data_IF_685327463601
#
_entry.id   IF_685327463601
#
_cell.length_a   1.000
_cell.length_b   1.000
_cell.length_c   1.000
_cell.angle_alpha   90.00
_cell.angle_beta   90.00
_cell.angle_gamma   90.00
#
_symmetry.space_group_name_H-M   'P 1'
#
loop_
_entity.id
_entity.type
_entity.pdbx_description
1 polymer ?
#
# COMPACT_ATOMS: atom_id res chain seq x y z
N UNK A 1 54.98 16.49 17.47
CA UNK A 1 54.14 15.14 17.71
C UNK A 1 53.10 15.68 16.41
N UNK A 2 53.15 15.49 15.14
CA UNK A 2 51.98 15.77 14.05
C UNK A 2 51.33 14.17 14.16
N UNK A 3 50.02 14.48 14.23
CA UNK A 3 48.79 13.34 14.16
C UNK A 3 49.04 12.91 12.70
N UNK A 4 48.86 12.23 12.21
CA UNK A 4 48.48 11.27 10.63
C UNK A 4 47.45 11.15 10.82
N UNK A 5 46.82 11.43 9.44
CA UNK A 5 45.41 11.66 9.12
C UNK A 5 44.76 10.00 8.50
N UNK A 6 43.94 9.68 9.98
CA UNK A 6 43.03 8.22 9.50
C UNK A 6 43.19 8.01 8.02
N UNK A 7 43.90 7.02 7.58
CA UNK A 7 44.00 5.82 6.31
C UNK A 7 42.40 5.81 6.13
N UNK A 8 41.24 6.25 5.30
CA UNK A 8 39.96 5.17 5.25
C UNK A 8 40.57 4.37 4.48
N UNK A 9 40.06 2.99 5.13
CA UNK A 9 40.96 2.23 4.32
C UNK A 9 40.13 1.95 2.85
N UNK A 10 41.19 1.10 1.69
CA UNK A 10 40.41 0.98 0.21
C UNK A 10 39.13 0.48 0.36
N UNK A 11 38.65 -0.61 1.21
CA UNK A 11 37.07 -1.13 1.39
C UNK A 11 36.20 0.30 1.44
N UNK A 12 36.02 0.91 2.56
CA UNK A 12 35.72 1.88 2.82
C UNK A 12 34.91 2.69 1.62
N UNK A 13 35.57 3.39 0.67
CA UNK A 13 35.35 3.30 -0.64
C UNK A 13 34.84 3.15 -1.69
N UNK A 14 35.14 1.47 -1.49
CA UNK A 14 34.51 0.81 -2.53
C UNK A 14 33.04 0.57 -2.39
N UNK A 15 32.98 0.73 -0.79
CA UNK A 15 31.36 0.29 -0.35
C UNK A 15 30.44 1.29 -0.13
N UNK A 16 31.49 2.63 -0.28
CA UNK A 16 30.91 3.54 -0.79
C UNK A 16 30.01 3.99 -1.76
N UNK A 17 31.07 3.95 -3.42
CA UNK A 17 30.86 3.89 -4.52
C UNK A 17 29.87 2.92 -4.98
N UNK A 18 30.26 1.87 -4.86
CA UNK A 18 28.98 0.59 -4.50
C UNK A 18 27.68 0.64 -4.47
N UNK A 19 27.56 1.17 -2.85
CA UNK A 19 25.86 1.69 -2.42
C UNK A 19 25.25 3.31 -3.35
N UNK A 20 26.13 4.13 -3.40
CA UNK A 20 25.70 5.01 -4.45
C UNK A 20 25.72 4.49 -6.08
N UNK A 21 26.06 3.83 -6.67
CA UNK A 21 25.83 3.32 -8.01
C UNK A 21 24.40 2.40 -8.11
N UNK A 22 24.52 1.92 -6.84
CA UNK A 22 23.02 0.66 -6.30
C UNK A 22 21.56 1.63 -6.35
N UNK A 23 22.07 3.29 -5.51
CA UNK A 23 21.19 3.54 -5.32
C UNK A 23 20.37 4.80 -6.94
N UNK A 24 21.80 4.92 -7.60
CA UNK A 24 21.35 5.23 -8.79
C UNK A 24 20.91 4.70 -9.61
N UNK A 25 21.52 3.59 -9.99
CA UNK A 25 20.41 2.07 -10.56
C UNK A 25 19.11 1.90 -10.53
N UNK A 26 18.84 1.47 -9.22
CA UNK A 26 17.54 1.12 -8.95
C UNK A 26 16.55 2.75 -9.20
N UNK A 27 17.11 4.32 -8.60
CA UNK A 27 16.03 5.03 -9.56
C UNK A 27 16.00 5.84 -10.53
N UNK A 28 16.96 4.81 -11.46
CA UNK A 28 17.30 4.87 -12.90
C UNK A 28 15.68 3.97 -13.65
N UNK A 29 15.50 2.68 -12.66
CA UNK A 29 14.37 1.73 -12.70
C UNK A 29 13.49 2.54 -12.74
N UNK A 30 13.56 3.51 -11.67
CA UNK A 30 12.39 4.41 -11.18
C UNK A 30 11.78 5.34 -11.98
N UNK A 31 12.72 6.18 -12.69
CA UNK A 31 12.98 6.80 -13.86
C UNK A 31 12.34 6.30 -15.14
N UNK A 32 12.82 5.21 -15.50
CA UNK A 32 12.32 4.23 -16.85
C UNK A 32 11.16 4.40 -16.81
N UNK A 33 10.65 3.32 -15.74
CA UNK A 33 9.03 3.25 -15.08
C UNK A 33 8.18 4.22 -15.38
N UNK A 34 8.43 5.43 -14.52
CA UNK A 34 7.94 6.70 -14.78
C UNK A 34 7.94 7.15 -16.19
N UNK A 35 8.55 7.56 -16.86
CA UNK A 35 8.56 7.75 -18.03
C UNK A 35 7.96 7.29 -19.17
N UNK A 36 7.68 5.59 -18.93
CA UNK A 36 6.85 4.93 -19.75
C UNK A 36 5.12 5.20 -19.25
N UNK A 37 4.88 5.22 -18.04
CA UNK A 37 3.89 5.43 -17.69
C UNK A 37 3.16 6.89 -17.92
N UNK A 38 3.95 7.68 -18.05
CA UNK A 38 3.55 9.13 -18.42
C UNK A 38 3.22 9.09 -20.29
N UNK A 39 4.43 8.58 -20.88
CA UNK A 39 4.10 8.24 -21.88
C UNK A 39 2.86 7.31 -22.59
N UNK A 40 2.42 6.30 -21.96
CA UNK A 40 1.09 5.63 -22.11
C UNK A 40 -0.03 6.02 -21.71
N UNK A 41 0.14 7.03 -20.36
CA UNK A 41 -0.93 7.58 -19.93
C UNK A 41 -2.20 8.95 -20.52
N UNK A 42 -0.93 9.88 -21.60
CA UNK A 42 -1.02 10.83 -22.07
C UNK A 42 -1.00 10.31 -23.30
N UNK A 43 -0.58 9.52 -23.96
CA UNK A 43 -0.31 9.67 -25.80
C UNK A 43 -1.78 9.72 -26.27
N UNK A 44 -1.92 10.56 -26.85
CA UNK A 44 -0.23 11.27 -27.99
C UNK A 44 0.39 12.42 -27.29
N UNK A 45 -0.22 12.74 -26.78
CA UNK A 45 0.24 14.08 -25.98
C UNK A 45 1.81 14.25 -25.81
N UNK A 46 2.54 13.01 -24.95
CA UNK A 46 3.72 13.02 -24.78
C UNK A 46 4.10 11.93 -25.98
N UNK A 47 4.24 12.11 -26.86
CA UNK A 47 5.04 10.84 -27.73
C UNK A 47 6.27 10.89 -27.74
N UNK A 48 7.29 12.15 -27.58
CA UNK A 48 8.51 12.16 -26.83
C UNK A 48 9.09 11.24 -26.11
N UNK A 49 8.42 11.49 -25.22
CA UNK A 49 8.71 10.04 -23.96
C UNK A 49 8.77 9.06 -24.44
N UNK A 50 8.28 8.54 -25.22
CA UNK A 50 8.35 6.70 -26.11
C UNK A 50 9.21 6.88 -26.65
N UNK A 51 10.01 8.04 -27.35
CA UNK A 51 11.73 7.72 -28.02
C UNK A 51 13.02 7.87 -27.16
N UNK A 52 13.96 6.33 -27.48
CA UNK A 52 15.00 5.75 -26.42
C UNK A 52 15.75 7.07 -25.74
N UNK A 53 16.07 8.17 -26.52
CA UNK A 53 16.65 9.20 -26.04
C UNK A 53 16.28 10.45 -25.08
N UNK A 54 14.87 10.55 -24.93
CA UNK A 54 13.92 10.90 -24.13
C UNK A 54 13.86 10.50 -22.77
N UNK A 55 13.25 9.18 -22.99
CA UNK A 55 13.45 8.14 -21.52
C UNK A 55 14.51 7.67 -20.81
N UNK A 56 15.50 7.49 -21.67
CA UNK A 56 16.73 7.51 -20.76
C UNK A 56 17.57 9.06 -20.34
N UNK A 57 17.09 9.67 -20.73
CA UNK A 57 17.36 10.86 -20.30
C UNK A 57 16.92 11.62 -19.36
N UNK A 58 15.33 11.42 -19.54
CA UNK A 58 14.44 11.36 -18.13
C UNK A 58 14.73 10.70 -16.43
N UNK A 59 15.04 9.19 -17.47
CA UNK A 59 15.40 8.15 -16.27
C UNK A 59 16.89 8.75 -15.33
N UNK A 60 18.18 9.04 -16.50
CA UNK A 60 18.99 9.41 -15.64
C UNK A 60 18.63 11.41 -15.11
N UNK A 61 17.97 11.80 -15.17
CA UNK A 61 17.37 13.39 -14.50
C UNK A 61 17.13 12.44 -13.19
N UNK A 62 16.00 11.65 -12.99
CA UNK A 62 15.12 11.07 -12.14
C UNK A 62 16.01 11.01 -11.35
N UNK A 63 16.99 9.79 -11.42
CA UNK A 63 17.55 8.82 -11.17
C UNK A 63 19.10 9.99 -10.05
N UNK A 64 19.63 10.82 -10.74
CA UNK A 64 20.03 11.93 -10.44
C UNK A 64 19.37 12.76 -9.04
N UNK A 65 18.33 13.10 -9.85
CA UNK A 65 17.24 14.06 -8.30
C UNK A 65 17.47 13.05 -7.15
N UNK A 66 17.04 12.02 -6.94
CA UNK A 66 16.98 11.02 -6.18
C UNK A 66 18.19 10.90 -5.67
N UNK A 67 19.15 10.44 -6.34
CA UNK A 67 20.75 10.50 -5.60
C UNK A 67 21.20 11.86 -5.19
N UNK A 68 20.90 12.89 -5.39
CA UNK A 68 21.12 13.96 -4.89
C UNK A 68 20.22 14.08 -3.75
N UNK A 69 19.48 13.75 -3.21
CA UNK A 69 18.37 13.69 -2.52
C UNK A 69 18.71 12.94 -0.95
N UNK A 70 19.18 11.98 -1.63
CA UNK A 70 19.87 10.99 -0.87
C UNK A 70 21.13 11.30 -0.33
N UNK A 71 21.92 11.80 -0.82
CA UNK A 71 23.41 11.71 -0.45
C UNK A 71 23.14 13.09 0.50
N UNK A 72 22.11 14.01 0.67
CA UNK A 72 22.17 15.54 1.33
C UNK A 72 21.13 14.92 2.50
N UNK A 73 20.20 14.04 2.62
CA UNK A 73 19.42 13.15 3.36
C UNK A 73 20.01 12.89 4.88
N UNK A 74 19.59 13.58 5.87
CA UNK A 74 20.10 13.36 7.36
C UNK A 74 19.96 12.22 7.72
N UNK A 75 21.01 11.38 8.52
CA UNK A 75 21.03 9.99 8.35
C UNK A 75 20.40 9.91 9.57
N UNK A 76 19.49 8.87 9.79
CA UNK A 76 18.27 7.94 9.95
C UNK A 76 18.85 7.72 11.36
N UNK A 77 17.99 8.64 12.56
CA UNK A 77 18.13 8.29 14.21
C UNK A 77 18.25 6.40 14.40
N UNK A 78 18.26 5.63 13.68
CA UNK A 78 17.92 3.93 14.18
C UNK A 78 18.49 3.55 13.77
N UNK A 79 19.41 3.58 12.38
CA UNK A 79 20.41 2.67 11.37
C UNK A 79 21.76 3.21 10.88
N UNK A 80 22.95 2.52 10.91
CA UNK A 80 24.12 2.95 10.26
C UNK A 80 23.74 2.74 8.56
N UNK A 81 24.52 4.11 8.30
CA UNK A 81 24.22 4.46 6.77
C UNK A 81 24.79 3.76 5.61
N UNK A 82 24.01 2.72 5.30
CA UNK A 82 23.56 2.43 4.01
C UNK A 82 21.92 1.59 3.74
N UNK A 83 20.49 1.97 4.54
CA UNK A 83 19.17 1.77 4.63
C UNK A 83 18.78 2.03 3.40
N UNK A 84 19.91 3.23 2.39
CA UNK A 84 18.73 3.71 1.35
C UNK A 84 18.70 2.74 0.34
N UNK A 85 20.10 2.09 -0.19
CA UNK A 85 20.12 0.98 -0.80
C UNK A 85 18.78 0.15 -1.36
N UNK A 86 18.70 -0.37 0.31
CA UNK A 86 17.99 -1.18 0.60
C UNK A 86 16.48 -0.87 0.29
N UNK A 87 16.28 0.65 1.32
CA UNK A 87 15.19 0.94 0.88
C UNK A 87 14.37 1.52 -0.69
N UNK A 88 15.42 1.39 -1.52
CA UNK A 88 15.19 1.79 -2.89
C UNK A 88 14.57 0.29 -3.48
N UNK A 89 15.48 -0.91 -3.36
CA UNK A 89 14.96 -2.21 -3.91
C UNK A 89 13.79 -2.62 -4.55
N UNK A 90 12.98 -2.64 -3.87
CA UNK A 90 11.57 -2.74 -3.96
C UNK A 90 11.18 -1.60 -5.65
N UNK A 91 11.98 -0.61 -6.11
CA UNK A 91 12.15 -0.19 -7.47
C UNK A 91 12.55 -1.02 -8.62
N UNK A 92 13.07 -2.01 -8.33
CA UNK A 92 13.04 -3.14 -9.35
C UNK A 92 11.79 -3.75 -9.41
N UNK A 93 11.08 -4.04 -9.23
CA UNK A 93 9.86 -4.79 -9.29
C UNK A 93 9.42 -4.07 -10.68
N UNK A 94 9.60 -2.55 -10.79
CA UNK A 94 9.62 -2.30 -12.40
C UNK A 94 10.14 -2.90 -13.75
N UNK A 95 11.09 -3.28 -13.38
CA UNK A 95 11.21 -4.75 -14.32
C UNK A 95 10.49 -5.56 -14.87
N UNK A 96 9.48 -6.07 -14.10
CA UNK A 96 8.50 -7.01 -14.43
C UNK A 96 7.79 -6.66 -15.77
N UNK A 97 7.46 -5.41 -15.36
CA UNK A 97 6.60 -4.47 -16.78
C UNK A 97 7.31 -3.86 -17.59
N UNK A 98 8.78 -3.23 -17.60
CA UNK A 98 9.12 -2.51 -18.33
C UNK A 98 9.82 -3.16 -19.69
N UNK A 99 9.84 -4.74 -19.38
CA UNK A 99 10.52 -5.49 -20.57
C UNK A 99 9.19 -5.99 -21.52
N UNK A 100 7.91 -5.50 -20.84
CA UNK A 100 6.73 -6.09 -21.59
C UNK A 100 6.49 -5.14 -22.74
N UNK A 101 5.90 -5.63 -24.15
CA UNK A 101 5.76 -5.11 -25.30
C UNK A 101 4.24 -4.10 -25.21
N UNK A 102 3.25 -5.24 -24.11
CA UNK A 102 2.05 -4.50 -24.21
C UNK A 102 1.53 -3.64 -23.01
N UNK A 103 0.79 -2.96 -23.49
CA UNK A 103 0.15 -1.63 -22.84
C UNK A 103 -0.62 -1.87 -21.95
N UNK A 104 -0.71 -2.02 -20.46
CA UNK A 104 -1.55 -2.00 -19.42
C UNK A 104 -1.12 -1.18 -18.62
N UNK A 105 -2.04 0.19 -18.67
CA UNK A 105 -1.84 0.79 -17.93
C UNK A 105 -2.45 0.79 -16.66
N UNK A 106 -3.24 -0.34 -16.09
CA UNK A 106 -3.49 -0.90 -14.99
C UNK A 106 -2.64 -1.45 -14.16
N UNK A 107 -1.85 -2.46 -14.45
CA UNK A 107 -0.87 -2.78 -14.51
C UNK A 107 -0.08 -2.73 -14.10
N UNK A 108 0.75 -1.82 -14.97
CA UNK A 108 2.04 -0.68 -15.40
C UNK A 108 1.67 0.23 -13.38
N UNK A 109 0.79 1.31 -13.41
CA UNK A 109 0.44 2.11 -12.31
C UNK A 109 0.00 1.00 -11.01
N UNK A 110 -0.45 0.04 -10.76
CA UNK A 110 0.10 -0.66 -9.69
C UNK A 110 0.78 -1.33 -9.37
N UNK A 111 1.89 -1.55 -10.39
CA UNK A 111 3.72 -2.21 -9.93
C UNK A 111 4.40 -0.98 -9.26
N UNK A 112 4.24 -0.23 -10.71
CA UNK A 112 4.90 0.96 -9.88
C UNK A 112 4.16 1.94 -8.38
N UNK A 113 2.96 2.29 -8.33
CA UNK A 113 2.81 2.31 -6.85
C UNK A 113 3.36 1.71 -5.86
N UNK A 114 2.86 0.18 -5.96
CA UNK A 114 3.65 -0.78 -4.75
C UNK A 114 4.65 -0.53 -5.01
N UNK A 115 5.93 -0.47 -6.10
CA UNK A 115 7.19 -0.47 -5.92
C UNK A 115 7.38 1.04 -4.99
N UNK A 116 7.01 1.94 -4.97
CA UNK A 116 7.26 3.36 -4.31
C UNK A 116 6.68 3.28 -3.11
N UNK A 117 5.16 2.79 -2.42
CA UNK A 117 4.81 2.03 -1.49
C UNK A 117 5.51 1.47 -0.62
N UNK A 118 6.33 0.56 -0.77
CA UNK A 118 7.65 -0.08 -0.36
C UNK A 118 9.06 0.65 -0.42
N UNK A 119 9.05 1.05 -1.07
CA UNK A 119 10.30 2.15 -0.84
C UNK A 119 9.77 3.22 0.48
N UNK A 120 8.58 3.71 0.63
CA UNK A 120 8.17 4.42 1.66
C UNK A 120 8.31 3.71 3.16
N UNK A 121 7.25 2.35 3.15
CA UNK A 121 7.47 1.47 3.84
C UNK A 121 8.99 1.11 4.87
N UNK A 122 9.52 0.95 3.81
CA UNK A 122 11.39 0.55 3.88
C UNK A 122 12.08 1.55 4.94
N UNK A 123 12.07 2.59 4.06
CA UNK A 123 12.43 3.53 4.75
C UNK A 123 12.06 4.19 5.67
N UNK A 124 10.65 4.30 5.71
CA UNK A 124 9.96 4.88 7.47
C UNK A 124 10.45 4.06 8.35
N UNK A 125 10.83 2.90 8.30
CA UNK A 125 11.09 1.98 9.24
C UNK A 125 12.49 2.55 10.22
N UNK A 126 13.26 2.88 9.42
CA UNK A 126 14.84 3.76 9.65
C UNK A 126 14.14 5.24 10.34
N UNK A 127 13.32 5.55 10.27
CA UNK A 127 12.86 7.37 10.84
C UNK A 127 11.97 7.34 11.77
N UNK A 128 11.32 6.46 11.90
CA UNK A 128 10.00 6.03 12.98
C UNK A 128 10.07 5.38 14.53
N UNK A 129 10.00 5.96 15.15
CA UNK A 129 9.84 5.37 16.62
C UNK A 129 8.74 4.14 16.84
N UNK A 130 9.32 2.94 17.63
CA UNK A 130 8.40 1.71 17.50
C UNK A 130 7.20 1.77 17.96
N UNK A 131 6.96 2.69 19.38
CA UNK A 131 6.10 3.45 19.71
C UNK A 131 4.89 3.83 18.82
N UNK A 132 5.48 4.27 17.69
CA UNK A 132 4.71 5.10 17.17
C UNK A 132 3.96 4.04 15.73
N UNK A 133 4.80 3.19 15.57
CA UNK A 133 4.74 2.01 14.53
C UNK A 133 3.49 1.35 14.78
N UNK A 134 2.48 1.82 15.92
CA UNK A 134 1.30 1.07 16.58
C UNK A 134 0.25 1.93 16.01
N UNK A 135 0.18 2.76 15.85
CA UNK A 135 -0.52 3.72 15.17
C UNK A 135 -0.54 4.29 13.70
N UNK A 136 0.82 4.45 13.42
CA UNK A 136 1.06 4.43 11.61
C UNK A 136 1.03 3.03 11.21
N UNK A 137 1.05 2.09 11.39
CA UNK A 137 1.09 0.85 10.45
C UNK A 137 -0.12 0.68 9.58
N UNK A 138 -1.55 1.46 10.42
CA UNK A 138 -2.86 1.74 9.71
C UNK A 138 -2.70 2.10 8.66
N UNK A 139 -2.26 3.32 8.34
CA UNK A 139 -2.50 4.44 7.24
C UNK A 139 -1.51 3.42 6.22
N UNK A 140 -0.76 2.84 6.41
CA UNK A 140 0.07 2.02 5.55
C UNK A 140 -0.44 0.98 5.02
N UNK A 141 -1.40 0.57 5.66
CA UNK A 141 -2.55 -0.82 5.55
C UNK A 141 -3.11 -0.21 4.39
N UNK A 142 -3.92 0.92 5.03
CA UNK A 142 -5.10 1.51 4.11
C UNK A 142 -4.88 2.11 2.62
N UNK A 143 -3.42 2.71 2.86
CA UNK A 143 -3.26 3.18 1.78
C UNK A 143 -2.72 2.01 0.18
N UNK A 144 -2.45 1.20 0.72
CA UNK A 144 -2.20 -0.37 -0.23
C UNK A 144 -3.62 -0.87 -0.50
N UNK A 145 -4.02 -1.22 0.83
CA UNK A 145 -5.61 -1.81 -0.09
C UNK A 145 -6.62 -1.18 -0.47
N UNK A 146 -7.04 0.29 0.32
CA UNK A 146 -8.28 0.78 -0.19
C UNK A 146 -8.39 1.49 -1.22
N UNK A 147 -7.53 1.81 -2.28
CA UNK A 147 -7.21 2.23 -3.48
C UNK A 147 -8.28 1.11 -4.51
N UNK A 148 -7.15 -0.05 -4.18
CA UNK A 148 -7.76 -1.60 -4.69
C UNK A 148 -9.44 -2.19 -4.42
N UNK A 149 -9.94 -1.50 -3.44
CA UNK A 149 -11.53 -1.73 -3.04
C UNK A 149 -12.16 -0.80 -3.61
N UNK A 150 -11.68 0.24 -3.00
CA UNK A 150 -12.66 1.64 -3.84
C UNK A 150 -12.62 1.96 -5.43
N UNK A 151 -11.69 1.11 -5.92
CA UNK A 151 -12.01 1.14 -7.78
C UNK A 151 -12.33 0.06 -8.01
N UNK A 152 -12.67 -1.02 -7.75
CA UNK A 152 -13.33 -2.42 -7.80
C UNK A 152 -14.58 -2.75 -7.33
N UNK A 153 -15.15 -2.34 -6.32
CA UNK A 153 -16.33 -1.99 -6.01
C UNK A 153 -17.38 -1.11 -6.69
N UNK A 154 -18.64 -2.07 -6.94
CA UNK A 154 -19.55 -2.13 -8.26
C UNK A 154 -20.33 -0.79 -8.03
N UNK A 155 -20.30 0.29 -8.74
CA UNK A 155 -21.10 1.64 -8.50
C UNK A 155 -22.83 1.23 -8.50
N UNK A 156 -23.07 0.26 -9.23
CA UNK A 156 -24.37 -0.43 -9.96
C UNK A 156 -24.76 -1.63 -8.88
N UNK A 157 -26.20 -2.41 -9.21
CA UNK A 157 -26.93 -3.13 -7.76
C UNK A 157 -26.43 -4.23 -8.02
N UNK A 158 -26.13 -4.98 -7.13
CA UNK A 158 -25.25 -6.26 -7.09
C UNK A 158 -26.23 -7.43 -7.25
N UNK A 159 -26.30 -8.90 -7.54
CA UNK A 159 -27.36 -9.78 -7.71
C UNK A 159 -27.27 -10.57 -6.41
N UNK A 160 -28.47 -11.46 -6.01
CA UNK A 160 -28.78 -11.95 -5.39
C UNK A 160 -28.96 -11.79 -3.69
N UNK A 161 -28.00 -11.56 -2.64
CA UNK A 161 -27.69 -11.12 -1.12
C UNK A 161 -27.03 -9.75 -1.43
N UNK A 162 -26.30 -9.29 -2.52
CA UNK A 162 -25.61 -8.27 -2.50
C UNK A 162 -26.62 -7.08 -2.54
N UNK A 163 -27.81 -7.92 -3.89
CA UNK A 163 -28.56 -6.69 -4.24
C UNK A 163 -30.05 -6.70 -3.75
N UNK A 164 -30.21 -7.60 -2.40
CA UNK A 164 -31.35 -7.94 -1.81
C UNK A 164 -30.67 -6.50 -0.34
N UNK A 165 -29.47 -6.55 0.26
CA UNK A 165 -28.89 -5.63 1.12
C UNK A 165 -29.25 -4.33 0.46
N UNK A 166 -28.93 -4.22 -0.76
CA UNK A 166 -28.78 -2.82 -1.14
C UNK A 166 -30.34 -1.94 -1.25
N UNK A 167 -31.44 -2.81 -1.33
CA UNK A 167 -32.52 -2.24 -1.20
C UNK A 167 -33.58 -2.35 -0.17
N UNK A 168 -33.03 -3.44 1.07
CA UNK A 168 -33.86 -3.19 2.45
C UNK A 168 -32.96 -2.54 3.31
N UNK A 169 -31.56 -2.47 3.34
CA UNK A 169 -31.09 -1.86 4.30
C UNK A 169 -31.52 -0.05 3.80
N UNK A 170 -31.71 0.33 3.16
CA UNK A 170 -31.99 2.24 2.95
C UNK A 170 -33.91 2.15 4.18
N UNK A 171 -34.36 1.04 3.74
CA UNK A 171 -35.34 0.90 4.69
C UNK A 171 -35.56 0.40 5.94
N UNK A 172 -34.15 0.04 6.25
CA UNK A 172 -34.35 -1.18 7.16
C UNK A 172 -35.56 -2.03 7.86
N UNK A 173 -35.95 -2.74 6.44
CA UNK A 173 -36.26 -4.13 6.26
C UNK A 173 -36.14 -5.15 7.07
N UNK A 174 -36.11 -6.38 6.54
CA UNK A 174 -36.03 -8.00 7.06
C UNK A 174 -35.79 -8.47 5.74
N UNK A 175 -33.87 -8.78 5.75
CA UNK A 175 -33.45 -9.49 4.92
C UNK A 175 -33.74 -10.84 5.04
N UNK A 176 -33.43 -11.46 4.08
CA UNK A 176 -32.86 -13.14 4.49
C UNK A 176 -32.77 -13.81 5.30
N UNK A 177 -33.70 -15.04 6.00
CA UNK A 177 -32.64 -15.41 7.70
C UNK A 177 -31.28 -15.58 7.35
N UNK A 178 -30.00 -14.78 8.47
CA UNK A 178 -31.21 -14.85 9.75
C UNK A 178 -31.50 -13.05 9.42
N UNK A 179 -31.37 -12.16 9.00
CA UNK A 179 -31.71 -10.90 8.80
C UNK A 179 -30.45 -9.73 9.09
N UNK A 180 -29.26 -9.99 9.88
CA UNK A 180 -28.45 -9.84 9.90
C UNK A 180 -28.57 -7.86 10.38
N UNK A 181 -29.33 -7.98 11.67
CA UNK A 181 -29.70 -6.55 12.34
C UNK A 181 -28.47 -5.61 12.31
N UNK A 182 -27.30 -6.19 13.22
CA UNK A 182 -26.06 -5.24 13.19
C UNK A 182 -25.78 -4.89 12.06
N UNK A 183 -25.74 -5.85 10.71
CA UNK A 183 -24.97 -5.54 9.52
C UNK A 183 -26.36 -4.09 8.74
N UNK A 184 -27.21 -4.40 8.87
CA UNK A 184 -28.25 -3.56 8.14
C UNK A 184 -28.09 -2.20 8.80
N UNK A 185 -28.15 -2.02 10.46
CA UNK A 185 -28.14 -0.84 11.37
C UNK A 185 -27.02 0.24 11.07
N UNK A 186 -25.61 -0.67 10.48
CA UNK A 186 -24.49 -0.02 10.22
C UNK A 186 -24.31 0.80 8.74
N UNK A 187 -25.04 -0.51 7.75
CA UNK A 187 -24.79 0.33 6.49
C UNK A 187 -25.83 1.18 6.31
N UNK A 188 -26.54 1.09 7.16
CA UNK A 188 -28.21 2.57 7.01
C UNK A 188 -27.10 3.65 6.61
N UNK A 189 -26.15 3.86 8.02
CA UNK A 189 -25.72 5.28 8.00
C UNK A 189 -24.72 5.75 6.96
N UNK A 190 -24.25 4.86 5.66
CA UNK A 190 -23.77 5.04 5.14
C UNK A 190 -24.54 5.91 3.73
N UNK A 191 -25.97 5.22 3.73
CA UNK A 191 -27.09 5.51 3.07
C UNK A 191 -27.41 7.14 3.20
N UNK A 192 -26.67 7.81 4.15
CA UNK A 192 -27.07 9.36 4.52
C UNK A 192 -26.39 9.83 3.68
N UNK A 193 -24.89 9.53 3.12
CA UNK A 193 -23.59 10.24 2.24
C UNK A 193 -24.93 10.69 1.08
N UNK A 194 -24.17 12.49 0.63
CA UNK A 194 -25.48 12.61 -0.25
C UNK A 194 -24.54 12.73 -1.99
N UNK A 195 -23.86 11.65 -2.07
CA UNK A 195 -23.60 11.66 -3.42
C UNK A 195 -23.32 10.02 -3.61
N UNK A 196 -23.20 9.71 -5.24
CA UNK A 196 -23.16 8.11 -5.27
C UNK A 196 -24.75 7.40 -5.29
N UNK A 197 -25.05 6.55 -5.73
CA UNK A 197 -26.23 5.77 -5.56
C UNK A 197 -25.78 5.31 -4.01
N UNK A 198 -27.51 4.55 -3.64
CA UNK A 198 -27.31 4.22 -3.04
C UNK A 198 -26.84 2.65 -2.79
N UNK A 199 -26.53 1.79 -3.72
CA UNK A 199 -25.85 0.54 -3.91
C UNK A 199 -24.50 0.84 -3.78
N UNK A 200 -23.82 2.16 -3.91
CA UNK A 200 -22.82 2.09 -3.79
C UNK A 200 -22.34 2.17 -2.52
N UNK A 201 -22.86 2.92 -2.02
CA UNK A 201 -22.86 3.68 -0.57
C UNK A 201 -22.82 2.68 0.53
N UNK A 202 -23.35 1.88 0.12
CA UNK A 202 -24.19 0.38 0.57
C UNK A 202 -22.31 -0.53 1.01
N UNK A 203 -22.05 -0.66 -0.48
CA UNK A 203 -21.07 -1.10 -1.18
C UNK A 203 -19.61 -0.52 -0.24
N UNK A 204 -19.70 0.61 0.22
CA UNK A 204 -18.45 1.84 0.52
C UNK A 204 -18.38 1.18 2.11
N UNK A 205 -19.38 1.46 2.66
CA UNK A 205 -19.65 0.44 3.97
C UNK A 205 -19.14 -0.54 4.39
N UNK A 206 -19.45 -1.53 3.64
CA UNK A 206 -18.50 -2.81 3.72
C UNK A 206 -17.15 -2.78 3.35
N UNK A 207 -16.87 -2.02 2.08
CA UNK A 207 -15.41 -2.03 2.27
C UNK A 207 -14.78 -1.40 3.22
N UNK A 208 -15.00 -0.29 3.95
CA UNK A 208 -14.83 0.45 5.54
C UNK A 208 -15.04 -0.54 6.43
N UNK A 209 -15.33 -1.64 6.78
CA UNK A 209 -16.29 -2.36 7.97
C UNK A 209 -14.72 -3.70 8.10
N UNK A 210 -14.59 -3.83 5.93
CA UNK A 210 -13.20 -4.35 5.93
C UNK A 210 -11.93 -3.56 5.91
N UNK A 211 -11.50 -2.80 5.68
CA UNK A 211 -10.35 -1.96 6.30
C UNK A 211 -10.42 -1.43 7.45
N UNK A 212 -11.58 -1.65 8.56
CA UNK A 212 -10.87 -1.37 9.57
C UNK A 212 -10.89 -3.04 10.63
N UNK A 213 -11.47 -4.16 9.91
CA UNK A 213 -10.58 -5.24 10.39
C UNK A 213 -9.33 -6.00 9.86
N UNK A 214 -8.75 -5.20 8.86
CA UNK A 214 -7.09 -5.05 8.71
C UNK A 214 -6.39 -4.25 9.72
N UNK A 215 -7.00 -2.93 9.37
CA UNK A 215 -6.92 -2.31 10.80
C UNK A 215 -6.32 -2.98 11.99
N UNK A 216 -7.42 -3.48 12.62
CA UNK A 216 -7.50 -4.54 13.62
C UNK A 216 -6.05 -5.97 13.50
N UNK A 217 -6.27 -6.20 12.91
CA UNK A 217 -5.39 -7.20 12.32
C UNK A 217 -4.58 -6.73 11.87
N UNK A 218 -3.87 -5.88 11.27
CA UNK A 218 -2.53 -5.24 12.03
C UNK A 218 -1.90 -4.77 13.31
N UNK A 219 -2.86 -4.49 13.58
CA UNK A 219 -2.69 -3.98 15.94
C UNK A 219 -2.37 -5.51 16.01
N UNK A 220 -3.22 -6.68 15.74
CA UNK A 220 -3.14 -8.22 16.60
C UNK A 220 -1.41 -8.48 16.04
N UNK A 221 -1.42 -8.67 14.64
CA UNK A 221 -0.05 -8.92 14.54
C UNK A 221 1.05 -8.03 14.87
N UNK A 222 1.12 -6.84 14.76
CA UNK A 222 2.12 -5.64 15.81
C UNK A 222 2.51 -6.24 17.02
N UNK A 223 1.49 -6.71 17.96
CA UNK A 223 1.44 -7.37 19.01
C UNK A 223 2.39 -8.33 19.07
N UNK A 224 1.95 -9.73 18.40
CA UNK A 224 2.19 -10.45 18.48
C UNK A 224 3.82 -10.60 17.56
N UNK A 225 4.36 -10.30 16.67
CA UNK A 225 5.42 -10.13 16.27
C UNK A 225 6.60 -8.68 16.40
N UNK A 226 6.08 -7.98 17.16
CA UNK A 226 6.74 -6.57 17.18
C UNK A 226 7.68 -6.09 16.10
N UNK A 227 7.50 -6.45 15.19
CA UNK A 227 7.46 -6.14 13.61
C UNK A 227 6.90 -5.04 13.09
N UNK A 228 7.01 -4.40 12.69
CA UNK A 228 5.97 -3.38 11.73
C UNK A 228 6.12 -3.85 10.46
N UNK A 229 6.90 -4.52 9.62
CA UNK A 229 6.61 -5.01 8.32
C UNK A 229 6.30 -5.93 8.27
N UNK A 230 6.60 -6.92 8.99
CA UNK A 230 6.00 -8.28 8.97
C UNK A 230 4.01 -7.99 9.52
N UNK A 231 3.84 -7.41 10.59
CA UNK A 231 2.80 -6.91 10.44
C UNK A 231 2.03 -6.12 9.48
N UNK A 232 2.28 -5.35 8.88
CA UNK A 232 2.05 -4.62 7.25
C UNK A 232 1.86 -5.35 6.64
N UNK A 233 2.86 -6.16 5.84
CA UNK A 233 2.64 -6.92 4.83
C UNK A 233 1.43 -8.23 5.31
N UNK A 234 1.35 -8.71 6.16
CA UNK A 234 0.58 -9.61 6.26
C UNK A 234 -1.15 -9.18 6.25
N UNK A 235 -1.49 -7.75 6.87
CA UNK A 235 -2.59 -7.82 6.64
C UNK A 235 -3.00 -7.01 5.31
N UNK A 236 -1.81 -6.39 4.77
CA UNK A 236 -2.40 -6.01 3.73
C UNK A 236 -2.25 -7.72 2.56
N UNK A 237 -1.22 -8.29 2.63
CA UNK A 237 -1.60 -9.83 1.83
C UNK A 237 -2.94 -10.15 1.89
N UNK A 238 -3.06 -10.26 3.50
CA UNK A 238 -4.58 -10.50 3.85
C UNK A 238 -5.88 -9.70 3.21
N UNK A 239 -5.62 -8.22 3.23
CA UNK A 239 -6.23 -7.77 2.26
C UNK A 239 -6.73 -7.96 0.98
N UNK A 240 -5.74 -8.28 0.08
CA UNK A 240 -5.48 -8.63 -1.27
C UNK A 240 -5.67 -10.32 -1.54
N UNK A 241 -6.30 -10.85 -0.60
CA UNK A 241 -6.25 -12.32 -0.76
C UNK A 241 -7.87 -12.06 -1.62
N UNK A 242 -8.23 -13.46 -2.39
CA UNK A 242 -9.76 -13.21 -3.33
C UNK A 242 -11.01 -13.14 -2.79
N UNK A 243 -10.50 -14.08 -1.61
CA UNK A 243 -11.87 -14.40 -0.22
C UNK A 243 -11.69 -13.22 0.18
N UNK A 244 -11.20 -12.26 0.68
CA UNK A 244 -11.57 -11.24 1.42
C UNK A 244 -11.86 -10.09 0.86
N UNK A 245 -11.23 -10.00 -0.18
CA UNK A 245 -11.21 -8.77 -1.24
C UNK A 245 -12.55 -8.82 -2.13
N UNK A 246 -13.18 -10.17 -2.53
CA UNK A 246 -14.21 -10.40 -2.82
C UNK A 246 -15.41 -9.78 -2.17
N UNK A 247 -15.48 -10.19 -0.48
CA UNK A 247 -16.56 -10.34 0.32
C UNK A 247 -16.46 -8.39 0.91
N UNK A 248 -15.39 -7.54 0.68
CA UNK A 248 -15.08 -6.28 1.24
C UNK A 248 -15.75 -5.33 -0.07
N UNK A 249 -16.03 -6.11 -1.39
CA UNK A 249 -15.99 -5.08 -2.40
C UNK A 249 -17.32 -5.08 -3.13
N UNK A 250 -18.63 -5.73 -2.10
CA UNK A 250 -20.01 -5.90 -2.56
C UNK A 250 -20.83 -5.87 -0.92
N UNK A 251 -21.88 -5.64 -1.33
CA UNK A 251 -22.82 -5.60 -0.10
C UNK A 251 -23.16 -7.06 0.56
N UNK A 252 -22.04 -7.33 1.31
CA UNK A 252 -21.75 -9.01 2.17
C UNK A 252 -21.73 -8.23 3.41
N UNK A 253 -22.14 -9.24 4.20
CA UNK A 253 -22.03 -9.49 5.90
C UNK A 253 -20.56 -9.71 6.64
N UNK A 254 -20.04 -10.28 5.19
CA UNK A 254 -18.01 -10.89 5.95
C UNK A 254 -17.65 -10.03 6.33
N UNK A 255 -17.53 -9.25 5.87
CA UNK A 255 -16.72 -7.98 6.29
C UNK A 255 -16.71 -7.40 7.26
N UNK A 256 -18.12 -7.19 8.05
CA UNK A 256 -17.85 -7.27 9.00
C UNK A 256 -18.03 -8.14 10.30
N UNK A 257 -18.15 -9.08 9.85
CA UNK A 257 -18.02 -10.49 10.70
C UNK A 257 -16.20 -10.59 11.18
N UNK A 258 -15.77 -10.43 9.75
CA UNK A 258 -13.99 -10.44 9.74
C UNK A 258 -13.64 -8.96 10.61
N UNK A 259 -14.34 -7.84 10.68
CA UNK A 259 -14.14 -6.99 12.04
C UNK A 259 -14.32 -7.42 13.30
N UNK A 260 -15.62 -7.66 13.60
CA UNK A 260 -15.74 -8.37 14.66
C UNK A 260 -14.93 -9.74 15.33
N UNK A 261 -14.82 -10.44 14.56
CA UNK A 261 -13.35 -11.58 15.06
C UNK A 261 -12.13 -10.76 14.87
N UNK A 262 -12.04 -10.48 14.38
CA UNK A 262 -10.55 -9.74 14.62
C UNK A 262 -10.64 -8.29 15.50
N UNK A 263 -11.72 -7.95 16.01
CA UNK A 263 -11.69 -7.34 17.22
C UNK A 263 -11.87 -8.24 18.44
N UNK A 264 -12.54 -9.34 18.34
CA UNK A 264 -12.16 -10.33 19.55
C UNK A 264 -11.07 -10.83 19.46
N UNK A 265 -10.28 -11.41 18.53
CA UNK A 265 -8.74 -11.66 18.64
C UNK A 265 -8.05 -10.76 19.63
N UNK A 266 -7.94 -9.34 18.94
CA UNK A 266 -7.29 -8.25 19.46
C UNK A 266 -7.42 -8.41 20.71
N UNK A 267 -8.64 -8.34 21.35
CA UNK A 267 -8.81 -7.81 22.75
C UNK A 267 -8.25 -9.30 23.67
N UNK A 268 -8.73 -10.42 23.36
CA UNK A 268 -8.41 -11.77 23.71
C UNK A 268 -6.78 -11.61 24.10
N UNK A 269 -6.24 -10.91 22.98
CA UNK A 269 -4.52 -10.96 22.75
C UNK A 269 -3.98 -9.87 23.67
N UNK A 270 -5.06 -8.63 23.72
CA UNK A 270 -4.89 -7.27 24.20
C UNK A 270 -4.73 -7.45 26.06
N UNK A 271 -5.75 -8.39 26.25
CA UNK A 271 -6.32 -8.84 27.79
C UNK A 271 -5.78 -9.73 28.10
N UNK A 272 -5.73 -10.79 28.05
CA UNK A 272 -5.39 -11.94 28.34
C UNK A 272 -3.85 -12.40 28.48
N UNK A 273 -2.92 -11.75 28.64
CA UNK A 273 -1.38 -11.89 28.69
C UNK A 273 -0.87 -13.26 27.98
N UNK A 274 -1.68 -13.43 26.77
CA UNK A 274 -1.38 -14.92 25.62
C UNK A 274 0.10 -14.50 24.83
N UNK A 275 0.84 -15.05 25.06
CA UNK A 275 1.62 -15.27 24.59
C UNK A 275 2.15 -16.25 23.64
#
# INVERSE_FOLDING_TARGET
MTAEPTSVTANGRFRFYAANLTIFLLAFVGGLAASRILYEGFFPQLLWLGRPVFALTFAAVFAFALWLIAIHAPSPPRSPAPLLPFALSPLALNLLWLGNPAVNLVESRLIFAAGWWLVVLLAAIAWIRPSRWRWLGVPFVWTAVAPIYFLTMSRAVGRADTFEFQVVIPKLGIVHPTGYPLYLLLAKLFTFLPFGSVAWRINLGTAVFALLALAILYLLLYRLTVNPVTAVLGAVVTGLTVTLWSQAIAAEVYALHALIVMAALFLMAEIGDWR
#
